data_IF_864996748848
#
_entry.id   IF_864996748848
#
_cell.length_a   1.000
_cell.length_b   1.000
_cell.length_c   1.000
_cell.angle_alpha   90.00
_cell.angle_beta   90.00
_cell.angle_gamma   90.00
#
_symmetry.space_group_name_H-M   'P 1'
#
loop_
_entity.id
_entity.type
_entity.pdbx_description
1 polymer ?
#
# COMPACT_ATOMS: atom_id res chain seq x y z
N UNK A 1 -22.02 19.27 6.46
CA UNK A 1 -21.92 18.53 5.24
C UNK A 1 -20.99 17.31 4.85
N UNK A 2 -21.45 16.74 5.37
CA UNK A 2 -20.79 15.35 4.86
C UNK A 2 -20.05 15.27 3.31
N UNK A 3 -19.08 14.72 3.34
CA UNK A 3 -18.27 14.75 1.97
C UNK A 3 -19.27 13.65 1.65
N UNK A 4 -19.47 13.95 0.39
CA UNK A 4 -20.22 12.42 -0.54
C UNK A 4 -18.82 11.54 -0.84
N UNK A 5 -19.28 10.55 -0.44
CA UNK A 5 -17.85 9.00 -0.62
C UNK A 5 -17.89 9.12 -2.36
N UNK A 6 -17.18 9.49 -2.69
CA UNK A 6 -17.07 8.89 -4.30
C UNK A 6 -16.36 7.69 -4.52
N UNK A 7 -17.15 6.86 -4.87
CA UNK A 7 -17.09 5.21 -5.11
C UNK A 7 -16.34 5.10 -5.86
N UNK A 8 -15.78 6.31 -7.00
CA UNK A 8 -14.56 6.32 -8.08
C UNK A 8 -13.51 5.85 -7.35
N UNK A 9 -13.32 6.19 -6.56
CA UNK A 9 -11.67 5.83 -5.29
C UNK A 9 -11.37 5.11 -4.96
N UNK A 10 -10.44 4.20 -5.30
CA UNK A 10 -10.27 2.86 -5.24
C UNK A 10 -10.01 2.53 -3.95
N UNK A 11 -9.22 3.08 -3.33
CA UNK A 11 -8.88 3.19 -1.60
C UNK A 11 -10.01 3.01 -0.72
N UNK A 12 -11.63 3.99 -0.83
CA UNK A 12 -12.71 3.81 -0.61
C UNK A 12 -13.33 2.49 -0.71
N UNK A 13 -12.98 1.26 -1.28
CA UNK A 13 -13.77 0.36 -2.10
C UNK A 13 -12.79 -1.06 -1.73
N UNK A 14 -12.74 -1.37 -0.31
CA UNK A 14 -11.63 -2.30 0.65
C UNK A 14 -12.11 -3.72 -0.01
N UNK A 15 -13.43 -4.38 -0.99
CA UNK A 15 -13.68 -5.64 -2.13
C UNK A 15 -12.99 -5.50 -3.63
N UNK A 16 -13.36 -3.78 -4.18
CA UNK A 16 -12.66 -3.71 -5.27
C UNK A 16 -10.90 -3.94 -5.02
N UNK A 17 -10.63 -2.92 -3.98
CA UNK A 17 -8.98 -2.61 -3.79
C UNK A 17 -8.55 -4.32 -3.46
N UNK A 18 -9.35 -5.29 -2.83
CA UNK A 18 -8.46 -6.50 -2.57
C UNK A 18 -8.81 -7.07 -3.82
N UNK A 19 -9.90 -7.14 -4.57
CA UNK A 19 -9.65 -7.67 -5.85
C UNK A 19 -8.58 -7.47 -6.64
N UNK A 20 -7.98 -6.41 -6.80
CA UNK A 20 -7.01 -5.65 -7.84
C UNK A 20 -5.93 -6.22 -6.91
N UNK A 21 -5.43 -5.98 -5.61
CA UNK A 21 -4.49 -6.54 -4.90
C UNK A 21 -4.12 -8.40 -5.45
N UNK A 22 -5.00 -9.14 -4.99
CA UNK A 22 -4.74 -10.36 -5.74
C UNK A 22 -4.38 -10.95 -6.90
N UNK A 23 -4.45 -9.95 -7.85
CA UNK A 23 -4.20 -10.20 -9.42
C UNK A 23 -2.82 -10.26 -9.63
N UNK A 24 -2.37 -9.40 -8.50
CA UNK A 24 -0.43 -9.51 -8.66
C UNK A 24 -0.05 -10.36 -8.51
N UNK A 25 1.21 -11.06 -9.24
CA UNK A 25 1.85 -12.48 -9.15
C UNK A 25 2.47 -12.24 -8.33
N UNK A 26 2.61 -12.36 -7.09
CA UNK A 26 3.48 -12.18 -5.83
C UNK A 26 3.99 -13.22 -5.51
N UNK A 27 4.17 -14.42 -5.64
CA UNK A 27 4.77 -15.84 -5.38
C UNK A 27 6.30 -15.78 -5.13
N UNK A 28 6.03 -16.27 -4.42
CA UNK A 28 8.31 -16.29 -3.34
C UNK A 28 8.27 -17.81 -3.66
N UNK A 29 9.22 -18.41 -4.24
CA UNK A 29 10.20 -17.77 -5.38
C UNK A 29 9.39 -17.61 -6.51
N UNK A 30 9.75 -16.67 -7.63
CA UNK A 30 10.79 -15.78 -7.31
C UNK A 30 10.68 -14.48 -6.56
N UNK A 31 9.68 -13.98 -6.37
CA UNK A 31 9.08 -12.71 -5.62
C UNK A 31 9.00 -11.40 -7.02
N UNK A 32 8.34 -11.05 -7.10
CA UNK A 32 7.72 -10.24 -8.35
C UNK A 32 6.96 -8.80 -7.39
N UNK A 33 7.50 -8.60 -6.23
CA UNK A 33 6.39 -7.57 -5.34
C UNK A 33 6.53 -6.50 -5.99
N UNK A 34 7.60 -5.57 -6.59
CA UNK A 34 7.60 -4.82 -7.12
C UNK A 34 6.67 -3.83 -8.15
N UNK A 35 5.93 -4.49 -8.31
CA UNK A 35 4.47 -3.97 -9.47
C UNK A 35 3.48 -3.98 -8.37
N UNK A 36 3.14 -4.80 -7.44
CA UNK A 36 2.38 -4.31 -6.47
C UNK A 36 2.58 -3.36 -5.51
N UNK A 37 3.72 -3.56 -5.36
CA UNK A 37 4.40 -2.19 -4.62
C UNK A 37 4.03 -0.90 -5.21
N UNK A 38 4.79 -0.61 -6.48
CA UNK A 38 4.28 0.18 -7.13
C UNK A 38 2.58 0.89 -7.25
N UNK A 39 2.26 -0.40 -7.07
CA UNK A 39 0.55 -0.18 -7.11
C UNK A 39 0.09 0.81 -6.15
N UNK A 40 0.44 0.14 -4.72
CA UNK A 40 0.22 0.84 -3.73
C UNK A 40 0.96 2.00 -2.89
N UNK A 41 1.81 2.31 -3.68
CA UNK A 41 2.94 3.40 -3.41
C UNK A 41 1.69 4.59 -4.06
N UNK A 42 1.14 4.47 -5.70
CA UNK A 42 0.37 5.23 -5.98
C UNK A 42 -0.76 5.48 -5.38
N UNK A 43 -1.73 4.20 -5.06
CA UNK A 43 -2.68 4.69 -4.11
C UNK A 43 -2.84 5.76 -2.96
N UNK A 44 -1.40 5.69 -2.08
CA UNK A 44 -0.93 6.29 -1.18
C UNK A 44 -1.14 8.00 -1.38
N UNK A 45 -0.15 7.73 -2.64
CA UNK A 45 -0.27 9.21 -3.19
C UNK A 45 -1.59 9.85 -3.20
N UNK A 46 -2.61 9.38 -4.04
CA UNK A 46 -3.86 9.47 -4.46
C UNK A 46 -4.67 10.29 -2.81
N UNK A 47 -4.34 9.18 -1.66
CA UNK A 47 -4.84 9.15 -0.55
C UNK A 47 -4.43 10.57 0.02
N UNK A 48 -2.68 11.33 -0.57
CA UNK A 48 -2.43 11.95 0.20
C UNK A 48 -1.54 11.70 1.41
N UNK A 49 -0.64 10.45 1.31
CA UNK A 49 0.08 9.86 1.98
C UNK A 49 1.25 9.70 1.16
N UNK A 50 2.81 10.08 1.40
CA UNK A 50 3.77 10.03 0.67
C UNK A 50 4.38 8.38 1.61
N UNK A 51 5.02 7.62 0.54
CA UNK A 51 5.73 6.57 0.47
C UNK A 51 6.97 6.82 -0.30
N UNK A 52 7.84 5.85 1.04
CA UNK A 52 9.51 5.41 0.35
C UNK A 52 9.65 4.09 -0.09
N UNK A 53 10.06 3.80 -0.75
CA UNK A 53 10.51 2.18 -1.49
C UNK A 53 12.11 1.99 -0.98
N UNK A 54 12.05 0.75 0.11
CA UNK A 54 13.39 0.16 0.53
C UNK A 54 13.67 -1.15 0.37
N UNK A 55 14.84 -1.37 -0.29
CA UNK A 55 15.39 -2.72 -0.41
C UNK A 55 16.38 -2.85 -0.97
N UNK A 56 17.13 -3.99 -0.20
CA UNK A 56 18.32 -4.74 -0.59
C UNK A 56 18.58 -5.02 -2.27
N UNK A 57 17.46 -4.78 -3.14
CA UNK A 57 17.52 -5.28 -4.63
C UNK A 57 16.31 -4.84 -5.10
N UNK A 58 16.22 -4.78 -6.57
CA UNK A 58 15.02 -4.00 -7.19
C UNK A 58 13.59 -5.03 -7.14
N UNK A 59 13.87 -6.15 -7.32
CA UNK A 59 13.01 -7.33 -7.57
C UNK A 59 12.36 -7.24 -6.26
N UNK A 60 12.55 -7.04 -4.67
CA UNK A 60 11.94 -7.17 -3.75
C UNK A 60 11.81 -6.45 -2.47
N UNK A 61 11.66 -5.04 -2.81
CA UNK A 61 11.70 -3.62 -1.65
C UNK A 61 10.86 -3.74 -0.58
N UNK A 62 10.56 -3.04 -0.16
CA UNK A 62 9.27 -3.24 1.25
C UNK A 62 9.24 -1.69 0.67
N UNK A 63 8.05 -1.43 0.95
CA UNK A 63 7.03 0.15 1.29
C UNK A 63 7.10 1.05 2.23
N UNK A 64 7.65 2.13 2.64
CA UNK A 64 7.09 2.45 4.23
C UNK A 64 6.34 3.70 4.40
N UNK A 65 5.03 3.72 4.68
CA UNK A 65 4.40 4.99 4.64
C UNK A 65 4.36 5.76 5.72
N UNK A 66 4.62 6.95 6.36
CA UNK A 66 4.11 7.39 7.66
C UNK A 66 2.51 8.42 7.19
N UNK A 67 1.61 8.70 8.10
CA UNK A 67 0.63 9.71 8.06
C UNK A 67 1.30 10.20 9.45
N UNK A 68 1.35 11.29 9.76
CA UNK A 68 1.71 12.63 10.86
C UNK A 68 0.64 12.34 11.53
N UNK A 69 1.03 12.13 13.18
CA UNK A 69 -0.01 12.07 13.87
C UNK A 69 0.51 13.69 14.90
N UNK A 70 -0.81 13.73 15.41
CA UNK A 70 -0.41 15.07 16.12
C UNK A 70 0.92 15.33 17.06
N UNK A 71 1.79 14.50 17.63
CA UNK A 71 2.83 14.05 18.38
C UNK A 71 3.15 13.68 19.83
N UNK A 72 1.75 13.69 20.06
CA UNK A 72 1.45 13.47 21.55
C UNK A 72 0.97 11.70 22.33
N UNK A 73 1.25 11.17 21.21
CA UNK A 73 1.45 9.72 21.56
C UNK A 73 2.39 8.67 21.02
N UNK A 74 2.67 8.01 21.02
CA UNK A 74 3.79 6.73 21.06
C UNK A 74 2.97 6.16 19.48
N UNK A 75 3.82 6.24 18.06
CA UNK A 75 3.65 5.55 16.62
C UNK A 75 2.78 4.37 17.08
N UNK A 76 1.77 4.59 16.53
CA UNK A 76 1.15 2.81 15.77
C UNK A 76 2.12 2.43 13.94
N UNK A 77 2.15 1.12 14.47
CA UNK A 77 3.30 0.44 13.22
C UNK A 77 1.84 -0.52 12.36
N UNK A 78 1.78 -0.36 11.72
CA UNK A 78 0.85 -1.29 10.56
C UNK A 78 1.66 -1.91 9.65
N UNK A 79 1.78 -3.20 10.22
CA UNK A 79 2.59 -4.06 8.93
C UNK A 79 2.15 -4.76 8.62
N UNK A 80 2.40 -5.76 7.39
CA UNK A 80 1.93 -6.93 6.46
C UNK A 80 3.06 -7.11 5.25
N UNK A 81 2.75 -8.00 4.72
CA UNK A 81 3.74 -8.38 3.67
C UNK A 81 2.62 -8.47 2.05
N UNK A 82 3.65 -8.63 1.04
CA UNK A 82 2.81 -8.70 0.26
C UNK A 82 3.05 -10.11 -0.83
N UNK A 83 4.13 -10.84 -0.53
CA UNK A 83 4.17 -11.71 -0.98
C UNK A 83 3.11 -13.46 -0.36
N UNK A 84 3.40 -14.28 -1.44
CA UNK A 84 2.39 -15.90 -1.68
C UNK A 84 3.19 -16.93 -1.93
N UNK A 85 2.48 -17.44 -1.22
CA UNK A 85 3.20 -18.92 -1.29
C UNK A 85 2.54 -19.66 -2.72
#
# INVERSE_FOLDING_TARGET
>A
MRPQTDASVLYRNPARLLQRLIQFDTTNPPGNERECIAFVSDLLAEAGIESTILGKGPERPNLVARLPGQGSAPPLLLYGHLDVV
#
